data_IF_250297587961
#
_entry.id   IF_250297587961
#
_cell.length_a   1.000
_cell.length_b   1.000
_cell.length_c   1.000
_cell.angle_alpha   90.00
_cell.angle_beta   90.00
_cell.angle_gamma   90.00
#
_symmetry.space_group_name_H-M   'P 1'
#
loop_
_entity.id
_entity.type
_entity.pdbx_description
1 polymer ?
#
# COMPACT_ATOMS: atom_id res chain seq x y z
N UNK A 1 -21.56 -19.02 5.79
CA UNK A 1 -21.04 -18.28 6.31
C UNK A 1 -20.49 -17.31 4.68
N UNK A 2 -21.18 -15.72 4.27
CA UNK A 2 -20.59 -15.41 3.56
C UNK A 2 -19.04 -15.09 3.77
N UNK A 3 -18.54 -14.66 2.54
CA UNK A 3 -17.27 -14.64 2.62
C UNK A 3 -16.76 -13.29 2.66
N UNK A 4 -15.41 -12.16 3.31
CA UNK A 4 -15.26 -11.49 3.93
C UNK A 4 -15.64 -10.30 2.33
N UNK A 5 -16.00 -9.50 2.43
CA UNK A 5 -16.30 -7.97 1.11
C UNK A 5 -14.22 -7.38 0.93
N UNK A 6 -14.13 -7.98 0.08
CA UNK A 6 -12.25 -7.46 -0.09
C UNK A 6 -12.62 -6.33 -0.67
N UNK A 7 -11.69 -5.05 -0.24
CA UNK A 7 -11.13 -3.85 -1.21
C UNK A 7 -9.81 -3.66 -1.26
N UNK A 8 -9.71 -3.77 -2.80
CA UNK A 8 -8.07 -3.46 -3.28
C UNK A 8 -8.23 -1.65 -3.05
N UNK A 9 -7.22 -1.19 -2.44
CA UNK A 9 -6.93 0.21 -2.62
C UNK A 9 -4.98 0.62 -2.84
N UNK A 10 -5.17 0.87 -4.36
CA UNK A 10 -3.49 0.94 -4.86
C UNK A 10 -3.54 2.36 -5.10
N UNK A 11 -2.33 2.54 -5.85
CA UNK A 11 -1.87 4.28 -6.28
C UNK A 11 -0.33 4.30 -5.97
N UNK A 12 0.02 4.90 -6.56
CA UNK A 12 1.37 5.94 -6.21
C UNK A 12 2.15 5.72 -5.23
N UNK A 13 3.19 5.89 -4.75
CA UNK A 13 3.48 6.01 -3.48
C UNK A 13 3.56 7.67 -3.45
N UNK A 14 3.32 8.31 -2.29
CA UNK A 14 2.40 9.50 -2.05
C UNK A 14 1.50 9.77 -2.48
N UNK A 15 0.57 9.01 -3.06
CA UNK A 15 -0.23 9.07 -3.70
C UNK A 15 -1.89 9.81 -2.35
N UNK A 16 -1.88 8.93 -1.21
CA UNK A 16 -2.49 9.20 -0.20
C UNK A 16 -3.40 7.79 0.37
N UNK A 17 -3.21 7.00 -0.76
CA UNK A 17 -4.19 5.14 -0.31
C UNK A 17 -3.78 4.78 0.87
N UNK A 18 -3.01 5.01 1.68
CA UNK A 18 -2.96 4.40 2.72
C UNK A 18 -3.59 5.50 3.80
N UNK A 19 -3.86 6.46 3.89
CA UNK A 19 -4.46 7.60 4.30
C UNK A 19 -6.43 7.26 4.17
N UNK A 20 -6.47 6.80 2.77
CA UNK A 20 -8.07 6.45 2.19
C UNK A 20 -8.20 5.44 2.95
N UNK A 21 -6.99 4.34 2.62
CA UNK A 21 -7.74 2.85 3.30
C UNK A 21 -7.67 3.00 5.06
N UNK A 22 -6.75 3.52 5.87
CA UNK A 22 -6.66 3.88 7.46
C UNK A 22 -8.43 5.10 8.01
N UNK A 23 -8.39 5.57 6.91
CA UNK A 23 -9.54 6.70 7.26
C UNK A 23 -11.35 6.18 6.75
N UNK A 24 -11.26 4.46 5.55
CA UNK A 24 -12.00 3.88 5.40
C UNK A 24 -12.38 3.04 7.18
N UNK A 25 -11.29 2.18 7.25
CA UNK A 25 -10.83 1.26 8.15
C UNK A 25 -11.81 1.90 10.00
N UNK A 26 -11.34 3.36 10.13
CA UNK A 26 -11.70 4.16 10.97
C UNK A 26 -13.23 4.69 11.01
N UNK A 27 -13.81 4.85 9.68
CA UNK A 27 -15.26 4.64 9.68
C UNK A 27 -16.08 3.44 9.88
N UNK A 28 -15.59 2.13 9.24
CA UNK A 28 -16.21 0.97 9.31
C UNK A 28 -16.03 0.05 10.89
N UNK A 29 -14.91 0.69 11.66
CA UNK A 29 -14.86 0.00 13.01
C UNK A 29 -13.78 -0.75 12.89
N UNK A 30 -12.42 -1.25 13.53
CA UNK A 30 -11.58 -2.20 13.87
C UNK A 30 -12.57 -3.72 13.94
N UNK A 31 -13.56 -3.35 14.51
CA UNK A 31 -14.48 -4.60 14.75
C UNK A 31 -15.10 -5.21 13.32
N UNK A 32 -15.08 -4.79 12.41
CA UNK A 32 -15.45 -4.95 11.53
C UNK A 32 -14.74 -5.22 10.43
N UNK A 33 -13.92 -3.99 10.21
CA UNK A 33 -12.54 -3.99 9.00
C UNK A 33 -11.47 -4.31 9.56
N UNK A 34 -11.10 -5.25 8.70
CA UNK A 34 -9.33 -5.53 9.04
C UNK A 34 -8.40 -4.53 7.50
N UNK A 35 -7.18 -4.39 8.28
CA UNK A 35 -6.52 -3.35 7.33
C UNK A 35 -5.13 -4.33 7.24
N UNK A 36 -4.69 -4.17 6.27
CA UNK A 36 -3.28 -5.00 5.70
C UNK A 36 -2.73 -4.38 4.71
N UNK A 37 -1.64 -4.21 5.26
CA UNK A 37 -0.38 -3.50 4.15
C UNK A 37 0.35 -4.58 2.75
N UNK A 38 0.24 -4.52 1.87
CA UNK A 38 1.28 -5.07 0.98
C UNK A 38 2.71 -4.70 0.89
N UNK A 39 2.94 -3.67 2.08
CA UNK A 39 4.87 -3.39 1.98
C UNK A 39 5.19 -4.52 2.96
N UNK A 40 4.30 -5.17 3.72
CA UNK A 40 4.99 -6.25 4.91
C UNK A 40 5.30 -7.59 4.02
N UNK A 41 4.74 -7.27 2.58
CA UNK A 41 5.12 -8.74 1.92
C UNK A 41 6.74 -8.14 0.97
N UNK A 42 7.44 -6.84 1.12
CA UNK A 42 8.90 -7.35 0.18
C UNK A 42 9.48 -8.14 1.21
N UNK A 43 10.59 -8.78 0.23
CA UNK A 43 11.36 -10.28 0.75
C UNK A 43 12.37 -9.85 1.34
N UNK A 44 12.91 -10.09 1.92
CA UNK A 44 14.00 -10.73 3.22
C UNK A 44 15.55 -10.52 2.07
N UNK A 45 16.67 -9.78 3.12
CA UNK A 45 17.56 -9.21 2.26
C UNK A 45 17.84 -10.40 1.53
N UNK A 46 18.03 -11.32 1.98
CA UNK A 46 18.52 -13.52 1.14
C UNK A 46 17.99 -13.04 0.16
N UNK A 47 17.19 -12.97 -0.51
CA UNK A 47 16.59 -12.84 -1.93
C UNK A 47 17.41 -11.75 -2.72
N UNK A 48 18.16 -11.03 -2.45
CA UNK A 48 19.12 -9.90 -2.77
C UNK A 48 20.20 -10.51 -3.05
N UNK A 49 20.86 -11.83 -2.79
CA UNK A 49 21.82 -12.41 -2.88
C UNK A 49 22.82 -12.28 -1.64
N UNK A 50 23.58 -12.88 -1.62
CA UNK A 50 24.89 -13.43 0.09
C UNK A 50 24.80 -12.28 0.04
N UNK A 51 25.31 -11.37 -0.61
CA UNK A 51 26.07 -9.79 -0.02
C UNK A 51 24.75 -8.87 0.40
N UNK A 52 24.03 -8.79 0.23
CA UNK A 52 22.92 -7.99 -0.11
C UNK A 52 22.67 -7.95 1.95
N UNK A 53 23.12 -8.88 2.98
CA UNK A 53 22.95 -9.19 3.88
C UNK A 53 24.12 -8.14 4.69
N UNK A 54 25.29 -8.22 3.96
CA UNK A 54 26.58 -7.16 4.32
C UNK A 54 26.37 -5.70 3.98
N UNK A 55 25.29 -5.68 3.18
CA UNK A 55 25.35 -4.07 2.43
C UNK A 55 24.68 -3.12 3.06
N UNK A 56 25.30 -2.04 3.57
CA UNK A 56 24.63 -0.89 4.27
C UNK A 56 23.32 -0.65 3.69
N UNK A 57 22.39 0.26 4.13
CA UNK A 57 21.17 0.69 4.07
C UNK A 57 21.20 1.18 2.70
N UNK A 58 21.98 2.63 2.80
CA UNK A 58 21.74 3.64 1.30
C UNK A 58 22.36 2.75 0.49
N UNK A 59 22.97 1.49 0.27
CA UNK A 59 23.84 1.27 -0.70
C UNK A 59 22.25 -0.38 -1.15
N UNK A 60 21.64 -0.56 -0.47
CA UNK A 60 20.60 -1.46 -1.17
C UNK A 60 19.80 -0.81 -1.82
N UNK A 61 19.39 0.61 -1.23
CA UNK A 61 18.56 1.99 -1.82
C UNK A 61 19.15 1.96 -3.17
N UNK A 62 20.42 2.10 -3.66
CA UNK A 62 20.91 2.94 -4.37
C UNK A 62 21.06 1.55 -5.92
N UNK A 63 21.15 0.38 -4.67
CA UNK A 63 21.47 -0.84 -5.81
C UNK A 63 19.95 -1.88 -6.00
N UNK A 64 19.01 -1.97 -5.70
CA UNK A 64 17.81 -2.71 -5.58
C UNK A 64 16.89 -2.19 -6.11
N UNK A 65 15.52 -1.91 -6.95
CA UNK A 65 14.60 -1.56 -7.43
C UNK A 65 13.60 -2.34 -6.46
N UNK A 66 13.28 -1.56 -5.51
CA UNK A 66 11.94 -1.67 -4.44
C UNK A 66 10.84 -1.45 -4.77
N UNK A 67 10.60 -0.76 -6.07
CA UNK A 67 9.43 -0.37 -6.77
C UNK A 67 9.14 -1.59 -7.85
N UNK A 68 9.62 -2.59 -8.12
CA UNK A 68 9.76 -3.76 -9.09
C UNK A 68 8.59 -4.73 -8.29
N UNK A 69 7.39 -5.23 -8.67
CA UNK A 69 6.72 -6.37 -7.90
C UNK A 69 7.88 -7.58 -7.89
N UNK A 70 8.62 -7.79 -8.30
CA UNK A 70 9.52 -8.93 -8.41
C UNK A 70 10.42 -8.86 -6.48
N UNK A 71 10.38 -7.95 -6.28
CA UNK A 71 11.02 -7.60 -4.83
C UNK A 71 10.38 -7.99 -3.81
N UNK A 72 8.54 -8.22 -4.04
CA UNK A 72 7.65 -8.27 -3.10
C UNK A 72 7.03 -9.59 -3.38
N UNK A 73 6.97 -10.49 -2.12
CA UNK A 73 6.09 -11.74 -2.36
C UNK A 73 4.72 -11.93 -2.67
N UNK A 74 4.75 -11.47 -3.85
CA UNK A 74 3.18 -11.35 -4.60
C UNK A 74 1.98 -12.90 -4.66
N UNK A 75 2.93 -13.78 -4.42
CA UNK A 75 2.29 -14.83 -4.51
C UNK A 75 1.87 -15.25 -3.10
N UNK A 76 2.52 -15.34 -1.64
CA UNK A 76 2.12 -15.20 -0.44
C UNK A 76 0.95 -14.40 -0.07
N UNK A 77 1.51 -12.90 -0.79
CA UNK A 77 0.00 -11.84 -0.74
C UNK A 77 -1.42 -12.57 -1.08
N UNK A 78 -1.46 -13.06 -2.55
CA UNK A 78 -2.15 -14.05 -3.11
C UNK A 78 -3.07 -14.91 -2.66
N UNK A 79 -2.24 -15.43 -2.04
CA UNK A 79 -2.58 -17.05 -0.64
C UNK A 79 -2.98 -16.48 0.28
N UNK A 80 -2.68 -15.54 1.32
CA UNK A 80 -3.34 -14.67 2.38
C UNK A 80 -4.81 -14.00 1.81
N UNK A 81 -4.99 -13.17 0.44
CA UNK A 81 -6.11 -12.80 0.50
C UNK A 81 -6.79 -13.84 -0.02
N UNK A 82 -6.73 -14.57 -0.47
CA UNK A 82 -7.79 -15.77 -0.77
C UNK A 82 -8.10 -16.36 0.72
N UNK A 83 -7.05 -16.69 1.92
CA UNK A 83 -7.54 -17.49 2.70
C UNK A 83 -8.16 -16.09 3.69
N UNK A 84 -8.09 -14.86 3.91
CA UNK A 84 -9.04 -14.05 4.18
C UNK A 84 -10.41 -14.45 3.49
N UNK A 85 -10.36 -14.13 2.26
CA UNK A 85 -12.17 -14.52 1.65
C UNK A 85 -12.49 -15.59 2.21
N UNK A 86 -12.23 -16.37 2.24
CA UNK A 86 -12.71 -17.84 2.95
C UNK A 86 -13.04 -17.76 4.72
N UNK A 87 -12.94 -16.24 5.19
CA UNK A 87 -12.56 -16.43 7.04
C UNK A 87 -11.72 -17.18 7.06
N UNK A 88 -10.28 -17.31 6.97
CA UNK A 88 -9.43 -17.87 7.53
C UNK A 88 -8.30 -17.16 8.35
N UNK A 89 -7.77 -17.26 9.07
CA UNK A 89 -6.78 -16.55 9.97
C UNK A 89 -5.22 -16.67 9.31
N UNK A 90 -4.34 -15.74 8.81
CA UNK A 90 -3.46 -15.63 8.33
C UNK A 90 -2.06 -15.17 9.22
N UNK A 91 -1.04 -15.96 8.68
CA UNK A 91 -0.21 -14.81 9.13
C UNK A 91 0.88 -14.33 8.75
N UNK A 92 1.14 -12.61 8.84
CA UNK A 92 1.58 -11.32 7.74
C UNK A 92 2.79 -11.95 8.18
N UNK A 93 3.82 -11.55 6.97
CA UNK A 93 5.37 -11.40 7.34
C UNK A 93 5.30 -9.55 7.94
N UNK A 94 5.93 -9.35 8.75
CA UNK A 94 6.76 -7.95 9.11
C UNK A 94 7.65 -7.52 8.97
N UNK A 95 7.69 -6.77 8.04
CA UNK A 95 8.49 -5.93 7.40
C UNK A 95 9.18 -4.87 8.01
N UNK A 96 10.90 -4.71 7.96
CA UNK A 96 11.63 -3.36 9.14
C UNK A 96 11.69 -2.90 7.89
N UNK A 97 11.61 -1.65 7.47
CA UNK A 97 12.06 -0.61 6.16
C UNK A 97 13.36 -0.12 6.67
N UNK A 98 13.51 0.45 7.98
CA UNK A 98 15.06 0.87 8.22
C UNK A 98 16.04 -0.11 8.10
N UNK A 99 15.88 -1.41 7.90
CA UNK A 99 16.81 -2.55 7.71
C UNK A 99 16.42 -3.16 6.26
N UNK A 100 15.60 -2.74 5.92
CA UNK A 100 15.17 -3.63 4.60
C UNK A 100 14.65 -4.88 4.54
N UNK A 101 14.58 -5.31 5.84
CA UNK A 101 14.63 -7.06 5.82
C UNK A 101 13.35 -7.47 6.26
N UNK A 102 12.77 -8.67 6.44
CA UNK A 102 12.10 -9.34 6.93
C UNK A 102 12.18 -9.30 9.13
N UNK A 103 11.62 -9.43 9.40
CA UNK A 103 11.81 -9.65 11.03
C UNK A 103 11.42 -11.16 10.95
N UNK A 104 12.77 -11.94 11.05
CA UNK A 104 12.91 -13.66 10.95
C UNK A 104 12.45 -14.02 12.32
N UNK A 105 11.10 -15.19 11.72
CA UNK A 105 10.25 -15.52 12.70
C UNK A 105 9.30 -15.12 13.57
N UNK A 106 9.21 -13.94 12.99
CA UNK A 106 7.88 -12.96 13.45
C UNK A 106 7.15 -12.89 12.39
N UNK A 107 5.96 -12.71 12.68
CA UNK A 107 4.65 -12.99 12.22
C UNK A 107 3.46 -11.72 12.70
N UNK A 108 2.92 -11.58 12.06
CA UNK A 108 1.14 -10.54 12.69
C UNK A 108 0.17 -11.67 12.31
N UNK A 109 -0.31 -12.30 13.13
CA UNK A 109 -1.85 -12.97 13.13
C UNK A 109 -3.06 -11.99 12.56
N UNK A 110 -3.47 -12.44 11.60
CA UNK A 110 -4.54 -11.64 11.16
C UNK A 110 -5.76 -12.56 10.52
N UNK A 111 -6.64 -12.39 12.03
CA UNK A 111 -7.67 -13.23 11.59
C UNK A 111 -8.60 -12.39 10.29
N UNK A 112 -9.31 -12.97 9.60
CA UNK A 112 -10.78 -12.11 8.49
C UNK A 112 -11.74 -11.41 9.88
N UNK A 113 -12.25 -10.35 8.81
CA UNK A 113 -13.45 -10.30 9.28
C UNK A 113 -14.27 -9.85 8.32
N UNK A 114 -15.61 -9.01 8.97
CA UNK A 114 -16.30 -8.27 7.82
C UNK A 114 -16.18 -7.71 6.20
N UNK A 115 -15.44 -6.86 6.62
CA UNK A 115 -14.72 -6.24 5.39
C UNK A 115 -12.88 -6.56 5.60
N UNK A 116 -12.12 -6.72 4.69
CA UNK A 116 -10.73 -6.66 4.33
C UNK A 116 -10.31 -5.83 3.27
N UNK A 117 -9.39 -4.71 3.80
CA UNK A 117 -9.07 -3.47 3.02
C UNK A 117 -7.59 -4.31 2.61
N UNK A 118 -7.13 -4.44 1.92
CA UNK A 118 -5.93 -4.60 1.22
C UNK A 118 -5.26 -3.14 0.37
N UNK A 119 -3.96 -2.55 0.72
CA UNK A 119 -3.77 -1.25 0.70
C UNK A 119 -2.04 -1.48 -0.16
N UNK A 120 -1.45 -0.99 -1.40
CA UNK A 120 -0.25 -1.15 -1.80
C UNK A 120 -0.27 -0.50 -3.15
N UNK A 121 0.69 -0.50 -3.03
CA UNK A 121 1.76 -0.16 -4.99
C UNK A 121 1.01 -0.90 -6.03
N UNK A 122 1.48 -2.32 -5.57
CA UNK A 122 1.21 -3.34 -6.43
C UNK A 122 0.02 -4.04 -6.60
N UNK A 123 -0.99 -4.16 -5.39
CA UNK A 123 -2.18 -4.62 -5.31
C UNK A 123 -3.01 -4.99 -6.54
N UNK A 124 -3.10 -4.10 -7.78
CA UNK A 124 -3.14 -4.76 -8.77
C UNK A 124 -2.50 -4.47 -10.03
N UNK A 125 -1.42 -4.67 -10.01
CA UNK A 125 -0.33 -4.40 -10.80
C UNK A 125 -0.67 -6.05 -11.44
N UNK A 126 -0.86 -7.03 -10.87
CA UNK A 126 -1.27 -7.76 -11.70
C UNK A 126 -2.98 -8.04 -12.01
N UNK A 127 -3.39 -7.95 -12.87
CA UNK A 127 -4.60 -8.10 -13.38
C UNK A 127 -5.70 -9.39 -12.91
N UNK A 128 -5.01 -10.51 -13.03
CA UNK A 128 -5.75 -11.44 -12.32
C UNK A 128 -5.79 -11.79 -11.10
N UNK A 129 -5.32 -11.13 -10.39
CA UNK A 129 -5.38 -10.77 -8.71
C UNK A 129 -6.31 -9.67 -8.23
N UNK A 130 -6.62 -8.39 -9.53
CA UNK A 130 -8.12 -7.44 -9.23
C UNK A 130 -9.08 -8.75 -8.83
N UNK A 131 -9.68 -9.44 -9.57
CA UNK A 131 -10.59 -10.77 -9.94
C UNK A 131 -10.74 -11.19 -8.21
N UNK A 132 -9.78 -10.78 -7.29
CA UNK A 132 -10.23 -11.63 -5.98
C UNK A 132 -11.33 -10.40 -5.54
N UNK A 133 -10.96 -9.56 -5.77
CA UNK A 133 -11.40 -8.09 -4.74
C UNK A 133 -12.71 -8.09 -5.04
N UNK A 134 -13.83 -7.48 -4.57
CA UNK A 134 -15.30 -7.24 -4.41
C UNK A 134 -15.42 -5.67 -4.72
N UNK A 135 -14.30 -4.90 -4.66
CA UNK A 135 -14.46 -3.52 -4.99
C UNK A 135 -12.69 -2.92 -5.16
N UNK A 136 -12.17 -2.59 -6.33
CA UNK A 136 -11.35 -2.53 -6.31
C UNK A 136 -11.13 -0.63 -6.50
N UNK A 137 -10.36 -0.14 -5.80
CA UNK A 137 -9.75 1.54 -5.84
C UNK A 137 -8.54 2.21 -6.08
N UNK A 138 -8.77 3.02 -7.30
CA UNK A 138 -7.26 3.86 -7.43
C UNK A 138 -7.35 4.92 -6.80
N UNK A 139 -6.33 5.41 -6.05
CA UNK A 139 -5.69 6.79 -5.86
C UNK A 139 -4.98 7.48 -6.40
N UNK A 140 -5.35 8.08 -6.94
CA UNK A 140 -4.36 9.54 -8.51
C UNK A 140 -4.09 10.39 -7.70
N UNK A 141 -3.27 10.95 -7.34
CA UNK A 141 -2.72 12.38 -7.20
C UNK A 141 -1.31 13.29 -8.31
N UNK A 142 -1.23 14.11 -8.12
CA UNK A 142 -0.34 14.65 -9.50
C UNK A 142 1.50 14.27 -9.16
N UNK A 143 2.46 14.03 -9.47
CA UNK A 143 4.10 13.32 -9.67
C UNK A 143 4.35 14.77 -8.35
N UNK A 144 4.27 15.58 -8.47
CA UNK A 144 4.97 16.37 -7.67
C UNK A 144 4.82 16.79 -6.72
N UNK A 145 3.08 16.66 -6.18
CA UNK A 145 2.41 16.37 -4.71
C UNK A 145 3.01 14.71 -4.31
N UNK A 146 2.80 14.07 -4.81
CA UNK A 146 3.70 12.48 -4.48
C UNK A 146 4.82 12.52 -3.98
N UNK A 147 5.78 13.03 -4.88
CA UNK A 147 7.12 13.43 -4.77
C UNK A 147 7.64 14.14 -3.43
N UNK A 148 6.83 15.19 -3.41
CA UNK A 148 6.98 15.83 -1.90
C UNK A 148 6.55 15.43 -0.36
N UNK A 149 5.29 14.42 -0.74
CA UNK A 149 4.94 13.93 0.19
C UNK A 149 5.87 12.94 1.05
N UNK A 150 6.47 11.77 0.02
CA UNK A 150 7.04 10.87 -0.09
C UNK A 150 8.40 11.74 0.70
N UNK A 151 9.68 12.83 -0.23
CA UNK A 151 10.77 13.41 0.42
C UNK A 151 10.43 13.27 1.74
N UNK A 152 9.42 14.46 2.54
CA UNK A 152 8.77 14.34 3.84
C UNK A 152 8.58 13.19 4.96
N UNK A 153 8.34 12.41 4.30
CA UNK A 153 7.80 10.84 4.83
C UNK A 153 9.32 10.36 5.19
N UNK A 154 9.80 9.64 4.15
CA UNK A 154 11.15 9.27 3.66
C UNK A 154 12.32 9.74 4.61
N UNK A 155 12.24 11.02 4.73
CA UNK A 155 13.12 12.56 5.59
C UNK A 155 12.82 11.58 7.25
N UNK A 156 11.81 11.99 8.01
CA UNK A 156 11.00 11.68 8.84
C UNK A 156 11.11 10.17 9.65
N UNK A 157 10.71 9.68 8.88
CA UNK A 157 10.65 8.09 8.99
C UNK A 157 11.33 7.18 8.97
N UNK A 158 12.14 7.80 7.80
CA UNK A 158 13.05 6.97 6.91
C UNK A 158 14.30 7.07 7.34
N UNK A 159 15.08 8.17 7.53
CA UNK A 159 16.28 8.71 7.69
C UNK A 159 16.71 8.78 6.44
N UNK A 160 16.64 9.21 5.58
CA UNK A 160 16.99 9.74 4.41
C UNK A 160 17.08 10.85 3.97
N UNK A 161 17.85 11.46 3.35
CA UNK A 161 17.98 12.82 2.47
C UNK A 161 16.79 12.95 1.91
N UNK A 162 16.40 14.39 1.06
CA UNK A 162 15.86 14.70 -0.01
C UNK A 162 17.00 14.52 -1.22
N UNK A 163 18.01 14.52 -1.39
CA UNK A 163 18.90 14.18 -2.50
C UNK A 163 18.67 12.53 -2.34
N UNK A 164 19.29 11.95 -1.65
CA UNK A 164 19.04 10.22 -1.76
C UNK A 164 17.64 9.68 -2.45
N UNK A 165 16.35 10.65 -1.88
CA UNK A 165 15.11 9.77 -2.08
C UNK A 165 14.98 10.38 -3.58
N UNK A 166 15.14 12.04 -4.11
CA UNK A 166 15.14 11.90 -5.86
C UNK A 166 15.69 11.35 -6.56
N UNK A 167 17.21 10.99 -5.78
CA UNK A 167 17.59 9.87 -6.80
C UNK A 167 17.04 8.45 -6.89
N UNK A 168 16.31 8.31 -6.51
CA UNK A 168 15.95 6.90 -6.31
C UNK A 168 14.71 7.17 -6.91
N UNK A 169 13.98 7.91 -6.91
CA UNK A 169 12.78 8.89 -7.64
C UNK A 169 12.89 8.29 -8.92
N UNK A 170 14.00 9.50 -9.56
CA UNK A 170 14.31 9.40 -11.02
C UNK A 170 14.90 8.30 -11.86
N UNK A 171 15.27 6.99 -10.78
CA UNK A 171 16.39 6.17 -11.34
C UNK A 171 14.74 4.79 -11.65
N UNK A 172 14.26 4.50 -10.14
CA UNK A 172 13.35 3.25 -9.92
C UNK A 172 11.99 3.59 -9.89
N UNK A 173 11.68 4.78 -8.77
CA UNK A 173 10.26 4.52 -8.92
C UNK A 173 9.17 5.73 -9.63
N UNK A 174 9.74 6.32 -10.80
CA UNK A 174 8.91 6.89 -11.71
C UNK A 174 8.86 6.03 -12.56
N UNK A 175 9.65 5.14 -13.08
CA UNK A 175 9.56 4.34 -14.09
C UNK A 175 8.75 3.23 -13.68
N UNK A 176 9.03 2.44 -12.31
CA UNK A 176 8.27 1.45 -11.47
C UNK A 176 6.57 1.96 -11.61
N UNK A 177 6.77 3.27 -11.43
CA UNK A 177 5.14 3.59 -11.71
C UNK A 177 3.99 3.93 -12.85
N UNK A 178 5.05 4.36 -14.02
CA UNK A 178 4.86 4.14 -15.19
C UNK A 178 4.20 2.69 -15.95
N UNK A 179 5.46 1.60 -15.22
CA UNK A 179 5.04 0.27 -15.96
C UNK A 179 4.67 -0.22 -15.39
N UNK A 180 4.01 -0.58 -13.98
CA UNK A 180 3.66 -1.73 -13.16
C UNK A 180 2.29 -1.09 -12.40
N UNK A 181 1.91 1.06 -12.02
CA UNK A 181 1.21 0.57 -10.65
C UNK A 181 0.08 1.75 -11.82
N UNK A 182 0.44 2.57 -12.90
CA UNK A 182 -0.85 3.26 -13.45
C UNK A 182 -1.60 2.56 -14.20
N UNK A 183 -1.18 1.50 -15.03
CA UNK A 183 -2.12 0.19 -15.52
C UNK A 183 -3.09 0.48 -14.69
N UNK A 184 -3.20 -0.03 -13.61
CA UNK A 184 -4.56 0.03 -12.65
C UNK A 184 -5.67 0.73 -12.72
N UNK A 185 -4.94 1.99 -12.62
CA UNK A 185 -6.19 3.45 -13.02
C UNK A 185 -7.16 2.72 -13.87
N UNK A 186 -6.94 1.91 -15.06
CA UNK A 186 -7.63 1.78 -16.13
C UNK A 186 -8.87 0.73 -15.92
N UNK A 187 -8.78 -0.14 -14.89
CA UNK A 187 -9.08 -1.13 -14.46
C UNK A 187 -9.41 -1.54 -12.88
N UNK A 188 -9.69 -0.67 -12.12
CA UNK A 188 -10.48 -0.30 -10.52
C UNK A 188 -12.03 0.27 -11.30
N UNK A 189 -12.94 -0.25 -10.43
CA UNK A 189 -14.22 -0.12 -10.01
C UNK A 189 -14.30 1.60 -9.59
N UNK A 190 -13.10 2.40 -8.83
CA UNK A 190 -13.40 3.67 -8.75
C UNK A 190 -12.06 4.26 -8.89
N UNK A 191 -11.89 5.62 -9.67
CA UNK A 191 -10.53 6.46 -9.10
C UNK A 191 -10.97 7.47 -8.77
N UNK A 192 -9.89 7.69 -7.21
CA UNK A 192 -10.28 8.47 -6.26
C UNK A 192 -9.31 9.73 -6.57
N UNK A 193 -9.16 11.20 -7.05
CA UNK A 193 -8.46 12.18 -7.08
C UNK A 193 -7.72 12.85 -5.71
N UNK A 194 -6.52 12.78 -5.54
CA UNK A 194 -6.58 13.26 -4.12
C UNK A 194 -5.19 14.55 -4.19
N UNK A 195 -6.05 15.89 -4.36
CA UNK A 195 -5.39 16.94 -4.65
C UNK A 195 -5.09 18.07 -3.47
N UNK A 196 -5.16 16.98 -2.30
CA UNK A 196 -5.21 17.95 -1.05
C UNK A 196 -3.37 18.29 -0.90
N UNK A 197 -2.57 19.68 -0.53
CA UNK A 197 -1.65 20.08 -0.45
C UNK A 197 -0.95 18.89 0.79
N UNK A 198 0.05 18.91 0.70
CA UNK A 198 0.91 18.45 1.62
C UNK A 198 0.48 19.11 2.71
N UNK A 199 0.45 18.33 4.18
CA UNK A 199 0.29 19.09 4.90
C UNK A 199 1.82 19.77 5.86
N UNK A 200 1.77 20.43 6.63
CA UNK A 200 2.99 20.87 7.29
C UNK A 200 3.59 20.07 7.61
N UNK A 201 4.75 20.16 8.04
CA UNK A 201 5.86 18.97 8.64
C UNK A 201 5.12 18.56 10.54
N UNK A 202 4.75 17.33 9.79
CA UNK A 202 3.96 17.00 11.07
C UNK A 202 2.84 17.40 11.23
N UNK A 203 1.79 18.38 10.48
CA UNK A 203 0.38 18.13 10.98
C UNK A 203 -0.21 17.36 10.31
N UNK A 204 -1.41 16.56 11.07
CA UNK A 204 -2.24 15.62 10.62
C UNK A 204 -3.14 16.40 8.78
N UNK A 205 -3.57 15.58 8.16
CA UNK A 205 -4.45 15.86 6.96
C UNK A 205 -5.82 16.87 7.27
N UNK A 206 -5.99 17.80 7.26
CA UNK A 206 -7.03 18.35 7.43
C UNK A 206 -8.27 17.72 7.22
N UNK A 207 -9.68 17.55 7.99
CA UNK A 207 -10.45 16.57 8.65
C UNK A 207 -11.42 16.63 6.86
N UNK A 208 -11.56 17.72 6.35
CA UNK A 208 -12.35 18.00 5.28
C UNK A 208 -12.19 17.56 4.11
N UNK A 209 -10.00 17.62 3.97
CA UNK A 209 -10.05 16.82 3.06
C UNK A 209 -9.49 15.43 3.30
N UNK A 210 -9.69 14.90 4.65
CA UNK A 210 -9.67 13.34 4.57
C UNK A 210 -11.21 13.11 3.92
N UNK A 211 -12.75 13.76 4.49
CA UNK A 211 -13.96 13.62 4.14
C UNK A 211 -13.97 13.08 2.71
N UNK A 212 -13.22 14.78 2.09
CA UNK A 212 -13.65 14.56 0.45
C UNK A 212 -12.45 13.08 0.01
N UNK A 213 -11.56 12.87 0.30
CA UNK A 213 -10.89 11.57 -0.30
C UNK A 213 -11.66 10.34 -0.19
N UNK A 214 -12.55 10.28 1.14
CA UNK A 214 -13.28 8.98 1.69
C UNK A 214 -14.25 8.97 0.88
N UNK A 215 -15.10 10.16 0.59
CA UNK A 215 -16.14 10.06 -0.27
C UNK A 215 -16.92 8.77 -1.29
N UNK A 216 -15.91 8.92 -2.04
CA UNK A 216 -16.72 8.36 -3.38
C UNK A 216 -16.88 6.76 -3.12
N UNK A 217 -15.51 6.13 -2.32
CA UNK A 217 -15.78 5.00 -1.99
C UNK A 217 -16.89 4.71 -1.14
N UNK A 218 -16.47 5.66 0.29
CA UNK A 218 -18.10 5.32 1.20
C UNK A 218 -19.38 5.25 0.71
N UNK A 219 -19.58 5.86 -0.38
CA UNK A 219 -21.30 6.38 -1.00
C UNK A 219 -21.21 4.99 -1.73
N UNK A 220 -20.21 4.41 -2.67
CA UNK A 220 -20.28 2.97 -2.72
C UNK A 220 -20.38 2.19 -2.13
N UNK A 221 -19.69 1.68 -0.88
CA UNK A 221 -19.88 0.70 0.17
C UNK A 221 -21.59 0.85 0.76
N UNK A 222 -22.26 1.93 0.81
CA UNK A 222 -22.88 1.72 1.19
C UNK A 222 -24.10 2.20 0.19
N UNK A 223 -24.01 2.17 -1.04
CA UNK A 223 -24.96 1.29 -2.31
C UNK A 223 -24.83 -0.40 -1.83
N UNK A 224 -23.75 -0.56 -1.89
CA UNK A 224 -23.51 -2.21 -2.01
C UNK A 224 -24.00 -2.82 -0.34
N UNK A 225 -24.85 -1.59 0.76
CA UNK A 225 -24.79 -2.44 1.77
C UNK A 225 -24.14 -2.60 3.03
N UNK A 226 -22.68 -2.51 2.90
CA UNK A 226 -21.44 -2.56 3.43
C UNK A 226 -21.85 -1.51 4.75
N UNK A 227 -21.56 -0.42 3.89
CA UNK A 227 -21.62 0.68 5.35
C UNK A 227 -23.34 1.10 5.51
N UNK A 228 -23.49 1.54 6.70
CA UNK A 228 -24.47 2.08 7.01
C UNK A 228 -24.44 3.48 7.76
#
# INVERSE_FOLDING_TARGET
MAGAFLIAVTGGSGSGKTTLARALQARLGDVRCQLITEDNYYFGREHYGPNARAMAHAELERTFDFDDPANKDMAQLRRDVEALKRGETIEQPIYDFPTHDRKAGEVKRIASREVVIIEGIHVLSDPSFAKLFDLTVFVDAPADLRLIRRIRRDEAERGRSAESVIQQYLRFVRPAQARHIDPARHICDIVVACEAAPPDRGAPSDADSIDRLVAPVWVQLQKLGIAG
#
